data_IF_325763555427
#
_entry.id   IF_325763555427
#
_cell.length_a   1.000
_cell.length_b   1.000
_cell.length_c   1.000
_cell.angle_alpha   90.00
_cell.angle_beta   90.00
_cell.angle_gamma   90.00
#
_symmetry.space_group_name_H-M   'P 1'
#
loop_
_entity.id
_entity.type
_entity.pdbx_description
1 polymer ?
#
# COMPACT_ATOMS: atom_id res chain seq x y z
N UNK A 1 -8.20 -12.23 -8.58
CA UNK A 1 -8.19 -11.36 -9.98
C UNK A 1 -7.05 -10.01 -10.30
N UNK A 2 -6.62 -9.93 -11.55
CA UNK A 2 -5.53 -8.55 -11.11
C UNK A 2 -6.28 -8.00 -11.44
N UNK A 3 -6.29 -6.52 -11.47
CA UNK A 3 -7.10 -5.36 -11.83
C UNK A 3 -7.06 -4.99 -13.20
N UNK A 4 -7.81 -4.23 -13.51
CA UNK A 4 -8.01 -4.20 -15.19
C UNK A 4 -7.43 -2.85 -15.02
N UNK A 5 -6.86 -2.33 -16.68
CA UNK A 5 -6.80 -0.95 -17.37
C UNK A 5 -7.94 -0.29 -16.97
N UNK A 6 -7.46 1.08 -16.23
CA UNK A 6 -8.91 1.88 -16.09
C UNK A 6 -7.76 3.55 -16.47
N UNK A 7 -9.29 3.95 -16.25
CA UNK A 7 -8.65 5.79 -16.57
C UNK A 7 -8.89 6.40 -15.12
N UNK A 8 -8.41 7.34 -14.68
CA UNK A 8 -8.53 8.26 -13.51
C UNK A 8 -9.08 9.40 -14.50
N UNK A 9 -9.95 10.14 -13.96
CA UNK A 9 -10.70 11.38 -14.22
C UNK A 9 -10.20 12.26 -13.19
N UNK A 10 -9.24 13.24 -13.15
CA UNK A 10 -8.76 14.37 -12.01
C UNK A 10 -10.30 15.70 -11.97
N UNK A 11 -11.00 16.23 -11.17
CA UNK A 11 -11.78 17.29 -10.69
C UNK A 11 -11.54 18.13 -11.65
N UNK A 12 -10.49 17.97 -12.45
CA UNK A 12 -10.15 19.58 -13.44
C UNK A 12 -10.62 18.59 -15.52
N UNK A 13 -11.15 17.45 -14.99
CA UNK A 13 -11.75 16.95 -16.24
C UNK A 13 -10.67 15.88 -17.30
N UNK A 14 -9.12 15.95 -16.67
CA UNK A 14 -8.33 15.46 -17.51
C UNK A 14 -7.71 13.95 -17.17
N UNK A 15 -7.56 13.35 -18.02
CA UNK A 15 -7.97 11.85 -18.21
C UNK A 15 -6.09 11.28 -17.86
N UNK A 16 -6.00 10.38 -16.90
CA UNK A 16 -4.80 9.55 -16.52
C UNK A 16 -5.05 8.45 -16.97
N UNK A 17 -3.70 7.15 -17.60
CA UNK A 17 -3.88 5.61 -17.49
C UNK A 17 -3.73 5.73 -16.22
N UNK A 18 -4.37 4.53 -15.97
CA UNK A 18 -3.75 3.79 -14.33
C UNK A 18 -3.44 2.31 -15.02
N UNK A 19 -2.64 1.73 -14.53
CA UNK A 19 -2.43 0.10 -14.03
C UNK A 19 -2.27 -0.50 -13.56
N UNK A 20 -3.44 -0.74 -13.04
CA UNK A 20 -3.95 -1.01 -11.23
C UNK A 20 -2.83 -2.40 -11.15
N UNK A 21 -2.42 -3.27 -12.66
CA UNK A 21 -1.20 -4.45 -12.33
C UNK A 21 -0.31 -4.30 -11.56
N UNK A 22 0.64 -2.71 -12.19
CA UNK A 22 1.46 -2.45 -11.19
C UNK A 22 1.62 -2.49 -9.98
N UNK A 23 0.48 -2.02 -8.70
CA UNK A 23 0.10 -2.07 -7.87
C UNK A 23 0.13 -4.13 -7.19
N UNK A 24 -0.07 -4.58 -8.03
CA UNK A 24 0.02 -6.16 -7.57
C UNK A 24 1.54 -6.51 -8.09
N UNK A 25 2.40 -5.43 -8.21
CA UNK A 25 3.84 -5.72 -8.63
C UNK A 25 4.36 -6.35 -7.50
N UNK A 26 5.82 -6.66 -7.35
CA UNK A 26 6.68 -6.63 -6.36
C UNK A 26 7.23 -4.71 -6.30
N UNK A 27 7.58 -4.14 -5.28
CA UNK A 27 8.34 -2.98 -5.54
C UNK A 27 9.65 -2.90 -6.45
N UNK A 28 9.43 -1.60 -7.06
CA UNK A 28 10.24 -1.43 -8.24
C UNK A 28 11.27 -0.32 -7.84
N UNK A 29 11.61 -0.06 -8.87
CA UNK A 29 13.33 1.16 -8.55
C UNK A 29 12.70 2.54 -8.71
N UNK A 30 11.23 2.34 -9.00
CA UNK A 30 10.84 3.75 -8.95
C UNK A 30 10.03 3.91 -7.67
N UNK A 31 10.01 3.18 -6.93
CA UNK A 31 9.69 2.82 -4.92
C UNK A 31 11.02 3.25 -4.12
N UNK A 32 12.02 3.17 -4.79
CA UNK A 32 13.39 3.29 -3.86
C UNK A 32 13.28 4.76 -2.89
N UNK A 33 12.89 5.66 -3.84
CA UNK A 33 12.87 6.87 -3.15
C UNK A 33 12.35 7.42 -1.86
N UNK A 34 10.86 6.60 -2.05
CA UNK A 34 9.84 6.95 -0.75
C UNK A 34 10.21 5.63 0.06
N UNK A 35 11.09 4.28 -0.23
CA UNK A 35 11.59 3.28 0.76
C UNK A 35 12.74 3.99 1.69
N UNK A 36 13.32 4.47 0.87
CA UNK A 36 14.73 4.81 1.92
C UNK A 36 14.42 6.08 2.87
N UNK A 37 13.56 6.60 2.66
CA UNK A 37 12.66 7.74 3.84
C UNK A 37 12.24 6.95 4.73
N UNK A 38 11.70 5.70 5.09
CA UNK A 38 11.46 5.19 6.12
C UNK A 38 12.56 4.88 6.91
N UNK A 39 13.14 5.60 7.60
CA UNK A 39 13.81 5.19 8.60
C UNK A 39 13.54 4.48 9.85
N UNK A 40 12.55 4.00 10.22
CA UNK A 40 12.04 4.00 11.05
C UNK A 40 10.33 2.94 11.32
N UNK A 41 9.66 2.27 12.21
CA UNK A 41 8.71 2.00 12.23
C UNK A 41 7.78 2.82 11.18
N UNK A 42 7.62 1.77 10.16
CA UNK A 42 6.23 2.84 9.28
C UNK A 42 4.89 2.35 9.18
N UNK A 43 4.12 3.64 8.91
CA UNK A 43 3.08 2.95 8.52
C UNK A 43 2.32 3.23 7.28
N UNK A 44 1.84 2.38 6.71
CA UNK A 44 1.66 2.44 4.99
C UNK A 44 -0.19 2.62 5.00
N UNK A 45 -0.48 3.45 4.63
CA UNK A 45 -2.00 4.06 4.58
C UNK A 45 -2.22 3.86 3.27
N UNK A 46 -3.93 3.24 3.32
CA UNK A 46 -3.93 2.60 1.90
C UNK A 46 -3.12 1.40 1.23
N UNK A 47 -2.18 0.96 1.62
CA UNK A 47 -1.14 0.14 1.10
C UNK A 47 -1.56 -0.68 0.24
N UNK A 48 -2.96 -1.15 -0.22
CA UNK A 48 -3.54 -1.88 -1.17
C UNK A 48 -2.97 -3.31 -1.21
N UNK A 49 -2.16 -3.86 -2.08
CA UNK A 49 -1.82 -5.16 -1.99
C UNK A 49 -0.82 -5.10 -1.43
N UNK A 50 0.05 -4.29 -0.31
CA UNK A 50 1.11 -4.22 0.44
C UNK A 50 2.82 -4.45 -0.32
N UNK A 51 2.49 -3.60 -1.33
CA UNK A 51 3.86 -3.70 -2.19
C UNK A 51 4.85 -3.00 -1.59
N UNK A 52 4.98 -2.16 -1.01
CA UNK A 52 5.77 -1.59 0.35
C UNK A 52 6.03 -1.86 1.54
N UNK A 53 4.59 -2.51 1.82
CA UNK A 53 4.66 -3.16 3.17
C UNK A 53 5.79 -4.26 3.20
N UNK A 54 5.38 -4.95 2.30
CA UNK A 54 6.41 -6.22 2.19
C UNK A 54 7.67 -5.78 2.03
N UNK A 55 8.15 -5.39 1.32
CA UNK A 55 9.79 -4.37 0.66
C UNK A 55 10.11 -4.00 2.56
N UNK A 56 9.75 -3.06 2.83
CA UNK A 56 10.04 -2.28 4.45
C UNK A 56 10.58 -3.44 4.83
N UNK A 57 9.85 -4.42 5.32
CA UNK A 57 9.75 -5.82 5.67
C UNK A 57 10.85 -6.60 5.67
N UNK A 58 11.09 -6.91 4.49
CA UNK A 58 11.90 -7.82 3.72
C UNK A 58 13.70 -6.82 4.15
N UNK A 59 12.91 -5.23 4.50
CA UNK A 59 15.11 -4.51 4.63
C UNK A 59 14.72 -4.44 6.00
N UNK A 60 14.13 -5.48 6.66
CA UNK A 60 14.10 -4.94 8.14
C UNK A 60 13.27 -3.76 9.06
N UNK A 61 12.54 -3.25 8.14
CA UNK A 61 12.19 -1.84 9.04
C UNK A 61 10.64 -2.57 8.91
N UNK A 62 10.03 -2.30 10.79
CA UNK A 62 8.92 -3.04 11.27
C UNK A 62 7.94 -1.77 10.01
N UNK A 63 7.04 -2.76 9.52
CA UNK A 63 5.94 -1.92 8.15
C UNK A 63 4.37 -2.60 8.95
N UNK A 64 3.29 -1.69 9.10
CA UNK A 64 2.12 -2.00 9.31
C UNK A 64 1.19 -1.50 7.95
N UNK A 65 0.63 -2.42 7.24
CA UNK A 65 0.01 -1.40 6.34
C UNK A 65 -1.65 -1.46 6.89
N UNK A 66 -2.34 -0.61 6.28
CA UNK A 66 -3.55 -0.29 6.57
C UNK A 66 -4.63 -0.26 6.05
N UNK A 67 -5.40 -0.82 5.36
CA UNK A 67 -6.14 -0.69 3.73
C UNK A 67 -7.90 -1.11 4.73
N UNK A 68 -8.55 -0.18 4.00
CA UNK A 68 -10.15 -1.41 3.89
C UNK A 68 -11.02 -1.83 2.82
N UNK A 69 -10.22 -2.29 1.89
CA UNK A 69 -10.45 -3.30 0.71
C UNK A 69 -10.23 -4.69 1.43
N UNK A 70 -11.18 -6.06 1.90
CA UNK A 70 -10.98 -7.16 2.33
C UNK A 70 -10.11 -7.61 1.13
N UNK A 71 -10.05 -7.56 -0.16
CA UNK A 71 -9.40 -7.83 -1.52
C UNK A 71 -7.77 -7.32 -1.54
N UNK A 72 -7.47 -6.02 -0.90
CA UNK A 72 -6.30 -5.59 -0.61
C UNK A 72 -5.77 -6.28 0.56
N UNK A 73 -6.10 -6.79 1.54
CA UNK A 73 -5.92 -7.07 3.11
C UNK A 73 -5.65 -8.45 2.60
N UNK A 74 -6.37 -9.52 1.72
CA UNK A 74 -5.75 -10.65 1.22
C UNK A 74 -4.46 -10.77 0.96
N UNK A 75 -3.83 -10.57 -0.15
CA UNK A 75 -2.93 -10.04 -1.17
C UNK A 75 -1.96 -9.79 -0.35
N UNK A 76 -2.24 -8.76 0.85
CA UNK A 76 -1.19 -8.25 1.28
C UNK A 76 -0.64 -9.09 2.39
N UNK A 77 -1.28 -10.47 3.23
CA UNK A 77 -1.21 -11.52 4.11
C UNK A 77 -0.52 -12.11 2.84
N UNK A 78 -1.23 -12.78 1.78
CA UNK A 78 -0.42 -13.89 0.75
C UNK A 78 0.91 -13.12 0.41
N UNK A 79 1.23 -12.32 0.80
CA UNK A 79 2.90 -11.91 0.40
C UNK A 79 3.53 -11.86 1.54
N UNK A 80 3.27 -12.28 2.90
CA UNK A 80 3.41 -11.70 4.25
C UNK A 80 3.67 -10.66 4.88
N UNK A 81 3.35 -9.86 4.46
CA UNK A 81 3.30 -8.40 4.86
C UNK A 81 2.28 -8.46 5.98
N UNK A 82 2.59 -7.50 7.24
CA UNK A 82 1.39 -7.05 8.61
C UNK A 82 0.60 -5.73 7.75
N UNK A 83 -0.81 -6.34 8.05
CA UNK A 83 -1.73 -5.50 7.64
C UNK A 83 -2.95 -5.55 8.72
N UNK A 84 -3.34 -4.33 8.24
CA UNK A 84 -4.58 -4.31 9.37
C UNK A 84 -5.91 -3.94 8.70
N UNK A 85 -7.42 -4.39 8.70
CA UNK A 85 -8.54 -4.30 7.65
C UNK A 85 -8.87 -2.92 8.61
N UNK A 86 -8.96 -2.07 8.29
CA UNK A 86 -9.42 -0.97 8.85
C UNK A 86 -10.17 0.43 7.62
N UNK A 87 -10.45 1.16 8.37
CA UNK A 87 -10.54 2.69 7.95
C UNK A 87 -9.83 3.22 8.18
N UNK A 88 -8.70 3.98 7.40
CA UNK A 88 -8.21 5.30 8.07
C UNK A 88 -8.40 6.41 8.86
N UNK A 89 -9.99 6.65 8.34
CA UNK A 89 -10.59 7.51 9.64
C UNK A 89 -10.94 7.05 10.68
N UNK A 90 -10.84 5.94 10.92
CA UNK A 90 -11.49 5.16 12.46
C UNK A 90 -10.04 5.09 13.16
N UNK A 91 -9.99 4.79 14.56
CA UNK A 91 -9.10 4.93 15.96
C UNK A 91 -8.16 3.88 15.17
N UNK A 92 -6.82 4.07 14.84
CA UNK A 92 -5.42 3.02 15.09
C UNK A 92 -4.54 3.06 16.22
N UNK A 93 -4.33 1.40 16.40
CA UNK A 93 -4.07 0.92 17.36
C UNK A 93 -2.47 1.75 17.98
N UNK A 94 -2.86 2.64 18.94
CA UNK A 94 -1.83 3.31 19.49
C UNK A 94 -2.04 4.96 18.90
N UNK A 95 -2.22 4.91 17.95
CA UNK A 95 -3.20 6.79 17.77
C UNK A 95 -3.41 7.44 19.18
N UNK A 96 -3.15 8.38 19.10
CA UNK A 96 -2.95 9.47 20.28
C UNK A 96 -2.18 9.32 21.67
N UNK A 97 -1.17 8.66 22.05
CA UNK A 97 -0.47 8.33 22.41
C UNK A 97 1.11 9.03 22.55
#
# INVERSE_FOLDING_TARGET
MAGRAAQLVGDDGRIFPVAPQRWLAPADDEDVWLLNRCTGPTVDVGCGPGRLVAELAGRGVPALGVDCSPLAVRQCHSRGAAVLHRDVFATLPGEGR
#
